data_IF_473033445139
#
_entry.id   IF_473033445139
#
_cell.length_a   1.000
_cell.length_b   1.000
_cell.length_c   1.000
_cell.angle_alpha   90.00
_cell.angle_beta   90.00
_cell.angle_gamma   90.00
#
_symmetry.space_group_name_H-M   'P 1'
#
loop_
_entity.id
_entity.type
_entity.pdbx_description
1 polymer ?
#
# COMPACT_ATOMS: atom_id res chain seq x y z
N UNK A 1 -23.27 -40.86 -48.65
CA UNK A 1 -22.49 -39.97 -48.52
C UNK A 1 -22.73 -39.37 -47.12
N UNK A 2 -21.98 -39.35 -46.17
CA UNK A 2 -21.92 -39.20 -44.93
C UNK A 2 -21.07 -37.76 -44.55
N UNK A 3 -21.81 -36.60 -43.92
CA UNK A 3 -20.72 -35.18 -43.88
C UNK A 3 -20.59 -35.11 -42.51
N UNK A 4 -19.02 -35.20 -42.02
CA UNK A 4 -18.46 -35.58 -40.97
C UNK A 4 -18.68 -34.25 -40.22
N UNK A 5 -19.12 -33.89 -39.49
CA UNK A 5 -19.37 -32.76 -38.83
C UNK A 5 -18.09 -32.38 -38.00
N UNK A 6 -16.93 -31.49 -37.89
CA UNK A 6 -15.55 -31.03 -37.61
C UNK A 6 -16.39 -30.13 -36.77
N UNK A 7 -16.30 -30.55 -35.17
CA UNK A 7 -16.70 -29.83 -34.03
C UNK A 7 -15.16 -29.25 -33.68
N UNK A 8 -15.13 -27.88 -33.93
CA UNK A 8 -14.02 -27.10 -33.42
C UNK A 8 -14.18 -26.48 -32.08
N UNK A 9 -14.01 -27.37 -31.11
CA UNK A 9 -14.02 -26.53 -29.48
C UNK A 9 -12.66 -25.18 -29.29
N UNK A 10 -13.44 -24.38 -29.31
CA UNK A 10 -12.33 -23.18 -28.78
C UNK A 10 -12.25 -23.19 -27.42
N UNK A 11 -10.93 -23.84 -27.61
CA UNK A 11 -10.75 -23.24 -25.92
C UNK A 11 -10.40 -21.95 -25.28
N UNK A 12 -11.26 -21.50 -24.79
CA UNK A 12 -10.60 -20.12 -24.22
C UNK A 12 -9.57 -20.15 -23.08
N UNK A 13 -8.72 -19.79 -23.03
CA UNK A 13 -7.71 -19.46 -22.66
C UNK A 13 -8.03 -18.19 -21.48
N UNK A 14 -8.59 -18.60 -20.49
CA UNK A 14 -9.11 -17.50 -19.04
C UNK A 14 -7.63 -17.13 -19.21
N UNK A 15 -6.85 -16.22 -19.19
CA UNK A 15 -6.08 -15.37 -18.63
C UNK A 15 -6.24 -14.66 -17.60
N UNK A 16 -5.93 -14.91 -16.37
CA UNK A 16 -5.95 -14.49 -15.39
C UNK A 16 -5.85 -13.07 -14.83
N UNK A 17 -7.04 -12.24 -15.24
CA UNK A 17 -6.41 -10.76 -14.94
C UNK A 17 -5.91 -10.71 -13.49
N UNK A 18 -4.85 -10.66 -13.27
CA UNK A 18 -4.45 -10.18 -12.03
C UNK A 18 -4.68 -8.79 -11.70
N UNK A 19 -6.10 -8.78 -10.56
CA UNK A 19 -7.27 -7.67 -10.46
C UNK A 19 -6.53 -6.86 -9.24
N UNK A 20 -4.90 -7.19 -8.57
CA UNK A 20 -4.53 -6.49 -7.96
C UNK A 20 -2.88 -6.78 -7.55
N UNK A 21 -2.03 -6.16 -7.20
CA UNK A 21 -0.13 -6.29 -6.78
C UNK A 21 -0.21 -6.34 -5.29
N UNK A 22 0.74 -6.59 -5.42
CA UNK A 22 2.21 -6.59 -4.49
C UNK A 22 3.25 -5.73 -4.24
N UNK A 23 3.91 -5.34 -3.01
CA UNK A 23 5.02 -4.99 -3.34
C UNK A 23 6.44 -6.22 -3.66
N UNK A 24 6.97 -6.20 -4.46
CA UNK A 24 7.71 -7.24 -4.69
C UNK A 24 9.15 -7.04 -4.45
N UNK A 25 9.19 -5.62 -4.82
CA UNK A 25 10.86 -5.22 -4.81
C UNK A 25 10.60 -3.77 -4.45
N UNK A 26 11.82 -3.58 -2.59
CA UNK A 26 11.82 -2.64 -2.16
C UNK A 26 13.26 -2.07 -2.54
N UNK A 27 13.54 -0.72 -2.65
CA UNK A 27 14.95 -0.28 -3.30
C UNK A 27 15.56 1.09 -2.57
N UNK A 28 15.94 1.09 -1.49
CA UNK A 28 16.52 1.82 -0.27
C UNK A 28 17.77 2.29 -0.23
N UNK A 29 17.64 3.17 -0.93
CA UNK A 29 19.31 4.24 -0.75
C UNK A 29 20.03 3.66 -2.10
N UNK A 30 19.20 3.28 -3.07
CA UNK A 30 19.58 2.48 -4.13
C UNK A 30 20.20 0.79 -4.01
N UNK A 31 19.90 0.42 -3.31
CA UNK A 31 19.86 -1.07 -2.06
C UNK A 31 18.26 -1.90 -2.88
N UNK A 32 18.63 -3.32 -2.93
CA UNK A 32 17.49 -3.79 -3.72
C UNK A 32 17.38 -4.94 -2.90
N UNK A 33 15.90 -5.06 -2.03
CA UNK A 33 14.99 -6.13 -1.13
C UNK A 33 13.93 -6.88 -1.74
N UNK A 34 13.89 -7.92 -1.70
CA UNK A 34 13.16 -8.40 -2.21
C UNK A 34 11.59 -8.28 -0.90
N UNK A 35 10.65 -7.64 -1.65
CA UNK A 35 9.16 -7.14 -0.74
C UNK A 35 8.74 -8.63 -0.33
N UNK A 36 7.32 -8.21 0.33
CA UNK A 36 6.84 -9.19 1.09
C UNK A 36 5.28 -9.80 0.20
N UNK A 37 5.85 -10.96 -0.29
CA UNK A 37 4.67 -11.82 -1.29
C UNK A 37 3.80 -12.68 -0.44
N UNK A 38 2.80 -12.97 -1.13
CA UNK A 38 2.02 -13.83 0.28
C UNK A 38 2.23 -15.16 -0.16
N UNK A 39 3.11 -15.84 -0.84
CA UNK A 39 3.57 -16.88 -1.36
C UNK A 39 5.38 -17.02 -1.95
N UNK A 40 6.10 -17.58 -1.19
CA UNK A 40 7.51 -18.00 -1.54
C UNK A 40 8.20 -16.77 -1.16
N UNK A 41 8.03 -15.50 -0.30
CA UNK A 41 8.56 -14.55 0.59
C UNK A 41 9.90 -15.29 0.94
N UNK A 42 11.71 -15.32 0.68
CA UNK A 42 12.66 -15.46 0.81
C UNK A 42 12.40 -14.96 2.88
N UNK A 43 13.49 -15.43 2.98
CA UNK A 43 13.67 -15.14 4.79
C UNK A 43 14.66 -13.98 4.89
N UNK A 44 14.91 -13.07 3.89
CA UNK A 44 15.70 -12.11 3.45
C UNK A 44 15.12 -11.01 3.08
N UNK A 45 13.26 -11.21 2.89
CA UNK A 45 12.29 -10.24 2.82
C UNK A 45 12.11 -9.52 3.49
N UNK A 46 12.19 -8.03 3.52
CA UNK A 46 11.97 -6.74 4.24
C UNK A 46 10.44 -6.16 4.06
N UNK A 47 9.56 -6.78 3.13
CA UNK A 47 8.24 -6.50 3.18
C UNK A 47 7.37 -7.75 4.19
N UNK A 48 6.47 -7.37 5.00
CA UNK A 48 5.60 -7.89 5.75
C UNK A 48 4.81 -9.26 4.74
N UNK A 49 4.77 -10.07 5.66
CA UNK A 49 3.69 -11.48 5.15
C UNK A 49 2.42 -11.27 5.13
N UNK A 50 1.37 -11.16 3.90
CA UNK A 50 -0.24 -10.87 4.54
C UNK A 50 -0.92 -11.86 4.28
N UNK A 51 -1.76 -12.50 4.45
CA UNK A 51 -2.32 -13.64 3.63
C UNK A 51 -4.10 -12.71 2.70
N UNK A 52 -3.17 -12.63 2.06
CA UNK A 52 -3.73 -11.95 0.67
C UNK A 52 -3.33 -12.32 -0.83
N UNK A 53 -3.88 -13.95 -0.47
CA UNK A 53 -3.17 -14.80 -2.01
C UNK A 53 -4.03 -14.57 -2.79
N UNK A 54 -5.00 -14.11 -2.71
CA UNK A 54 -6.53 -14.32 -3.20
C UNK A 54 -6.27 -12.24 -4.68
N UNK A 55 -5.19 -11.81 -4.08
CA UNK A 55 -5.22 -10.31 -4.17
C UNK A 55 -6.05 -9.52 -3.82
N UNK A 56 -7.02 -9.49 -2.64
CA UNK A 56 -7.91 -9.24 -2.35
C UNK A 56 -7.36 -8.17 -1.27
N UNK A 57 -8.59 -7.23 -0.67
CA UNK A 57 -8.36 -6.06 0.09
C UNK A 57 -8.43 -6.16 1.53
N UNK A 58 -8.65 -4.49 2.06
CA UNK A 58 -9.22 -4.80 3.07
C UNK A 58 -10.21 -2.85 3.28
N UNK A 59 -11.72 -3.54 3.55
CA UNK A 59 -13.03 -3.04 2.96
C UNK A 59 -12.84 -1.71 4.03
N UNK A 60 -13.92 -1.13 3.70
CA UNK A 60 -13.88 -0.26 5.19
C UNK A 60 -14.95 -0.92 6.33
N UNK A 61 -15.49 -1.44 5.94
CA UNK A 61 -16.54 -2.15 7.22
C UNK A 61 -15.16 -3.18 8.13
N UNK A 62 -14.00 -3.38 7.26
CA UNK A 62 -12.79 -4.20 8.58
C UNK A 62 -11.72 -2.93 8.87
N UNK A 63 -11.73 -1.52 8.49
CA UNK A 63 -11.18 -0.31 9.22
C UNK A 63 -10.94 -0.49 11.15
N UNK A 64 -11.37 -0.62 11.45
CA UNK A 64 -11.79 -0.87 13.00
C UNK A 64 -10.38 -2.28 13.66
N UNK A 65 -10.46 -3.11 12.06
CA UNK A 65 -10.08 -4.22 12.54
C UNK A 65 -8.12 -3.98 12.50
N UNK A 66 -7.61 -4.90 12.84
CA UNK A 66 -5.75 -5.09 12.78
C UNK A 66 -5.15 -5.30 11.53
N UNK A 67 -6.37 -5.64 10.34
CA UNK A 67 -5.86 -5.58 8.87
C UNK A 67 -5.95 -4.79 8.75
N UNK A 68 -6.15 -3.27 8.55
CA UNK A 68 -5.97 -2.08 8.29
C UNK A 68 -4.68 -1.58 8.17
N UNK A 69 -4.03 -2.48 9.12
CA UNK A 69 -2.49 -1.77 9.57
C UNK A 69 -1.98 -2.34 8.50
N UNK A 70 -1.48 -3.76 8.16
CA UNK A 70 -0.33 -4.12 7.57
C UNK A 70 -1.12 -5.33 5.98
N UNK A 71 -2.13 -5.17 6.21
CA UNK A 71 -3.00 -5.67 5.61
C UNK A 71 -3.34 -7.14 6.21
N UNK A 72 -4.38 -8.07 5.96
CA UNK A 72 -4.71 -9.28 6.13
C UNK A 72 -4.15 -10.38 6.61
N UNK A 73 -4.02 -10.90 7.98
CA UNK A 73 -3.47 -11.78 8.80
C UNK A 73 -1.81 -11.24 8.67
N UNK A 74 -1.56 -10.00 8.13
CA UNK A 74 -0.35 -9.57 7.88
C UNK A 74 0.75 -10.12 9.42
N UNK A 75 2.09 -10.55 9.31
CA UNK A 75 3.40 -10.72 10.27
C UNK A 75 4.36 -10.51 9.55
N UNK A 76 5.47 -9.60 10.81
CA UNK A 76 5.92 -8.42 10.18
C UNK A 76 7.21 -9.44 9.63
N UNK A 77 8.39 -9.24 8.84
CA UNK A 77 9.44 -9.75 8.13
C UNK A 77 10.26 -9.60 9.46
N UNK A 78 11.45 -10.42 9.08
CA UNK A 78 12.23 -11.04 10.10
C UNK A 78 13.78 -10.09 9.65
N UNK A 79 13.61 -9.49 8.34
CA UNK A 79 14.96 -8.14 7.78
C UNK A 79 14.33 -6.77 7.51
N UNK A 80 15.06 -6.66 7.88
CA UNK A 80 14.83 -4.94 7.53
C UNK A 80 15.91 -4.30 6.39
N UNK A 81 15.22 -3.35 5.25
CA UNK A 81 16.04 -2.44 4.27
C UNK A 81 16.73 -1.42 4.95
N UNK A 82 17.91 -1.20 5.04
CA UNK A 82 19.01 -0.10 5.57
C UNK A 82 18.66 1.16 4.81
N UNK A 83 18.48 2.19 5.34
CA UNK A 83 18.07 4.00 4.48
C UNK A 83 18.25 4.85 5.13
N UNK A 84 19.07 5.76 4.99
CA UNK A 84 18.96 6.99 5.91
C UNK A 84 18.06 7.56 6.10
N UNK A 85 17.71 8.70 7.63
CA UNK A 85 17.17 9.52 7.48
C UNK A 85 17.19 10.68 6.46
N UNK A 86 16.21 10.86 5.71
CA UNK A 86 16.20 11.69 4.49
C UNK A 86 16.23 10.91 3.16
N UNK A 87 17.10 9.84 3.27
CA UNK A 87 16.80 8.55 2.00
C UNK A 87 15.55 8.08 1.81
N UNK A 88 15.83 8.00 0.51
CA UNK A 88 14.97 7.45 -0.79
C UNK A 88 14.05 6.01 -0.52
N UNK A 89 13.01 5.41 -0.20
CA UNK A 89 12.16 4.61 -0.49
C UNK A 89 11.36 4.30 -1.65
N UNK A 90 11.86 3.26 -2.36
CA UNK A 90 10.84 2.90 -3.70
C UNK A 90 10.49 1.80 -3.38
N UNK A 91 9.51 1.66 -4.12
CA UNK A 91 8.25 0.53 -3.91
C UNK A 91 7.96 -0.11 -5.08
N UNK A 92 8.28 -1.13 -5.66
CA UNK A 92 8.11 -1.51 -6.46
C UNK A 92 6.96 -2.56 -6.68
N UNK A 93 5.73 -2.50 -7.18
CA UNK A 93 4.49 -3.33 -7.14
C UNK A 93 4.76 -4.35 -8.48
N UNK A 94 4.35 -5.62 -8.27
CA UNK A 94 3.87 -6.50 -9.72
C UNK A 94 3.16 -6.16 -10.71
N UNK A 95 2.23 -5.62 -10.49
CA UNK A 95 0.97 -4.52 -10.94
C UNK A 95 0.09 -4.03 -10.22
N UNK A 96 -0.78 -2.96 -11.17
CA UNK A 96 -1.64 -2.10 -10.66
C UNK A 96 -2.91 -2.33 -11.80
N UNK A 97 -4.24 -2.37 -11.70
CA UNK A 97 -5.21 -2.43 -12.74
C UNK A 97 -5.49 -0.60 -12.75
N UNK A 98 -5.49 -0.30 -14.22
CA UNK A 98 -5.64 1.37 -14.82
C UNK A 98 -7.20 1.78 -14.28
N UNK A 99 -8.15 0.76 -13.91
CA UNK A 99 -9.31 1.50 -13.42
C UNK A 99 -9.38 1.58 -11.81
N UNK A 100 -8.36 0.99 -11.50
CA UNK A 100 -8.37 1.08 -10.04
C UNK A 100 -7.77 2.61 -9.24
N UNK A 101 -8.13 3.89 -10.28
CA UNK A 101 -8.03 5.29 -9.38
C UNK A 101 -7.84 5.22 -7.93
N UNK A 102 -6.90 6.44 -7.48
CA UNK A 102 -7.42 6.84 -6.18
C UNK A 102 -5.92 6.59 -5.38
N UNK A 103 -5.85 7.58 -4.34
CA UNK A 103 -4.61 7.71 -3.90
C UNK A 103 -3.40 7.03 -2.76
N UNK A 104 -2.00 7.31 -2.79
CA UNK A 104 -1.04 6.44 -2.31
C UNK A 104 -0.84 7.33 -1.22
N UNK A 105 -0.44 6.79 -0.11
CA UNK A 105 -0.80 7.14 0.91
C UNK A 105 0.85 6.42 1.65
N UNK A 106 1.63 6.72 2.50
CA UNK A 106 2.93 6.52 2.94
C UNK A 106 2.78 7.23 4.67
N UNK A 107 3.06 6.08 5.66
CA UNK A 107 2.96 5.84 7.30
C UNK A 107 4.35 5.88 7.59
N UNK A 108 4.48 6.26 9.20
CA UNK A 108 5.85 5.21 9.74
C UNK A 108 5.21 5.21 11.08
N UNK A 109 6.35 4.54 11.79
CA UNK A 109 6.30 4.09 12.66
C UNK A 109 7.42 3.41 13.53
N UNK A 110 8.13 3.94 14.59
CA UNK A 110 9.10 3.03 15.81
C UNK A 110 8.77 2.11 16.05
N UNK A 111 9.57 1.09 16.12
CA UNK A 111 9.32 -0.24 16.64
C UNK A 111 9.81 -0.31 18.02
N UNK A 112 10.01 0.81 18.36
CA UNK A 112 11.35 1.19 19.76
C UNK A 112 12.49 -0.14 19.82
N UNK A 113 12.94 -0.63 18.62
CA UNK A 113 13.82 -1.43 18.91
C UNK A 113 13.61 -2.61 17.28
N UNK A 114 13.84 -3.72 17.33
CA UNK A 114 13.65 -4.57 16.21
C UNK A 114 12.30 -4.63 16.17
N UNK A 115 12.11 -4.37 14.40
CA UNK A 115 10.72 -4.61 13.71
C UNK A 115 10.62 -5.89 13.65
N UNK A 116 11.16 -7.01 13.75
CA UNK A 116 10.96 -8.47 13.61
C UNK A 116 10.29 -9.34 14.25
N UNK A 117 9.52 -8.83 15.88
CA UNK A 117 8.97 -9.18 16.20
C UNK A 117 7.99 -8.32 17.06
N UNK A 118 7.64 -6.90 16.19
CA UNK A 118 6.62 -5.98 16.92
C UNK A 118 4.96 -6.28 16.70
N UNK A 119 4.60 -6.10 17.92
CA UNK A 119 3.21 -5.63 17.59
C UNK A 119 2.31 -5.14 16.96
N UNK A 120 2.25 -5.34 15.80
CA UNK A 120 1.52 -4.42 14.74
C UNK A 120 0.46 -3.26 15.63
N UNK A 121 -0.41 -3.86 16.37
CA UNK A 121 -1.22 -2.84 17.14
C UNK A 121 -0.53 -2.07 18.53
N UNK A 122 0.22 -2.40 18.47
CA UNK A 122 1.26 -1.38 19.40
C UNK A 122 1.55 0.08 18.76
N UNK A 123 1.72 -0.49 17.30
CA UNK A 123 2.32 0.61 16.59
C UNK A 123 1.76 1.87 16.34
N UNK A 124 2.02 3.33 16.75
CA UNK A 124 1.68 4.56 16.34
C UNK A 124 2.20 5.17 15.29
N UNK A 125 1.08 5.65 14.20
CA UNK A 125 1.96 5.86 12.89
C UNK A 125 1.47 7.12 12.39
N UNK A 126 2.54 8.17 11.85
CA UNK A 126 2.26 9.15 11.11
C UNK A 126 2.53 9.35 9.65
N UNK A 127 1.83 9.98 9.06
CA UNK A 127 1.69 9.94 8.21
C UNK A 127 2.50 11.15 7.08
N UNK A 128 3.54 10.59 6.57
CA UNK A 128 4.90 10.91 6.20
C UNK A 128 4.71 11.39 4.77
N UNK A 129 3.82 10.70 3.62
CA UNK A 129 3.55 11.46 2.54
C UNK A 129 1.92 10.76 1.94
N UNK A 130 1.53 12.12 1.00
CA UNK A 130 0.36 11.50 0.42
C UNK A 130 -0.08 12.11 -0.71
N UNK A 131 -0.22 11.34 -1.78
CA UNK A 131 -0.49 12.19 -2.84
C UNK A 131 -2.28 11.30 -3.35
N UNK A 132 -3.14 12.40 -3.92
CA UNK A 132 -4.63 11.91 -4.33
C UNK A 132 -4.88 12.20 -5.69
N UNK A 133 -6.09 13.09 -6.05
CA UNK A 133 -6.15 13.73 -6.90
C UNK A 133 -5.23 14.49 -7.80
N UNK A 134 -5.07 14.63 -9.02
CA UNK A 134 -3.84 15.45 -9.67
C UNK A 134 -4.54 16.33 -10.36
N UNK A 135 -5.41 15.85 -11.26
CA UNK A 135 -6.09 16.52 -12.23
C UNK A 135 -7.53 16.09 -12.60
N UNK A 136 -8.67 16.62 -13.24
CA UNK A 136 -9.92 16.35 -13.20
C UNK A 136 -10.75 15.88 -12.79
N UNK A 137 -11.68 15.62 -13.13
CA UNK A 137 -12.66 14.51 -12.52
C UNK A 137 -13.11 13.97 -13.65
N UNK A 138 -14.37 12.67 -12.93
CA UNK A 138 -15.49 11.77 -13.73
C UNK A 138 -14.49 10.79 -14.67
N UNK A 139 -13.29 9.67 -14.28
CA UNK A 139 -12.94 9.86 -12.82
C UNK A 139 -11.67 11.00 -12.71
N UNK A 140 -11.10 11.44 -13.47
CA UNK A 140 -9.97 12.43 -12.76
C UNK A 140 -8.64 11.05 -13.17
N UNK A 141 -7.44 12.36 -12.81
CA UNK A 141 -6.23 11.50 -12.98
C UNK A 141 -5.48 11.57 -11.26
N UNK A 142 -5.44 10.22 -11.15
CA UNK A 142 -5.15 9.93 -9.75
C UNK A 142 -3.47 9.61 -9.42
N UNK A 143 -2.97 10.05 -8.04
CA UNK A 143 -1.76 8.83 -7.41
C UNK A 143 -1.54 7.53 -8.39
N UNK A 144 -2.13 6.77 -8.47
CA UNK A 144 -2.66 5.24 -8.67
C UNK A 144 -1.76 5.71 -10.17
N UNK A 145 -2.42 6.61 -10.83
CA UNK A 145 -2.26 6.83 -12.31
C UNK A 145 -0.46 7.07 -12.69
N UNK A 146 -0.25 8.01 -11.89
CA UNK A 146 1.04 8.23 -11.69
C UNK A 146 1.77 6.87 -11.44
N UNK A 147 1.97 6.29 -10.63
CA UNK A 147 2.04 5.26 -10.06
C UNK A 147 2.12 4.10 -10.90
N UNK A 148 1.70 3.98 -12.25
CA UNK A 148 1.15 3.03 -12.97
C UNK A 148 2.17 3.48 -14.18
N UNK A 149 2.13 4.88 -14.28
CA UNK A 149 3.38 5.11 -15.65
C UNK A 149 4.65 5.74 -14.98
N UNK A 150 4.49 4.89 -13.89
CA UNK A 150 6.66 5.22 -13.55
C UNK A 150 6.75 3.48 -13.17
N UNK A 151 6.10 2.85 -14.22
CA UNK A 151 6.18 1.46 -14.18
C UNK A 151 6.02 0.53 -13.01
N UNK A 152 4.55 0.79 -12.39
CA UNK A 152 4.27 0.81 -11.22
C UNK A 152 5.37 1.05 -9.76
N UNK A 153 5.66 2.10 -9.87
CA UNK A 153 6.92 2.23 -9.36
C UNK A 153 6.58 3.00 -8.10
N UNK A 154 6.55 3.48 -6.95
CA UNK A 154 6.45 4.91 -6.04
C UNK A 154 7.42 4.86 -4.89
N UNK A 155 8.09 6.08 -4.67
CA UNK A 155 9.09 6.75 -4.10
C UNK A 155 8.97 7.93 -3.29
N UNK A 156 8.96 7.33 -2.11
CA UNK A 156 8.97 8.44 -0.53
C UNK A 156 10.17 8.65 0.22
N UNK A 157 10.47 9.71 0.70
CA UNK A 157 11.14 10.20 1.30
C UNK A 157 11.01 10.07 2.54
N UNK A 158 12.28 9.46 3.27
CA UNK A 158 11.74 9.07 4.94
C UNK A 158 12.25 10.34 5.55
N UNK A 159 11.61 10.71 6.39
CA UNK A 159 11.82 12.14 7.04
C UNK A 159 13.12 12.46 7.61
N UNK A 160 14.07 13.37 7.36
CA UNK A 160 15.56 13.90 7.51
C UNK A 160 16.12 13.92 9.42
N UNK A 161 14.83 14.67 9.98
CA UNK A 161 14.90 14.35 11.31
C UNK A 161 14.99 13.22 12.39
N UNK A 162 14.54 11.65 11.56
CA UNK A 162 14.23 10.43 12.44
C UNK A 162 15.47 10.65 13.09
N UNK A 163 15.17 9.75 14.35
CA UNK A 163 16.06 8.63 15.04
C UNK A 163 16.56 7.80 14.61
N UNK A 164 17.94 7.51 14.35
CA UNK A 164 18.48 6.25 13.94
C UNK A 164 17.38 5.22 14.40
N UNK A 165 17.47 3.82 14.13
CA UNK A 165 16.26 3.01 15.20
C UNK A 165 15.65 2.09 13.54
N UNK A 166 14.62 0.79 14.40
CA UNK A 166 13.56 0.24 13.34
C UNK A 166 12.38 0.91 13.71
N UNK A 167 12.18 0.75 12.00
CA UNK A 167 10.71 1.56 11.76
C UNK A 167 10.16 0.24 11.01
N UNK A 168 8.71 0.39 10.90
CA UNK A 168 7.56 0.57 9.97
C UNK A 168 7.45 1.54 8.80
N UNK A 169 7.34 1.06 7.42
CA UNK A 169 7.09 2.00 6.50
C UNK A 169 5.84 1.76 6.23
N UNK A 170 4.77 2.14 6.36
CA UNK A 170 3.15 1.57 5.80
C UNK A 170 3.12 2.20 4.37
N UNK A 171 2.90 1.49 3.36
CA UNK A 171 2.45 2.26 2.03
C UNK A 171 1.38 1.43 1.64
N UNK A 172 0.24 2.53 1.05
CA UNK A 172 -0.98 2.01 0.85
C UNK A 172 -1.44 2.88 -0.48
N UNK A 173 -2.06 1.92 -1.51
CA UNK A 173 -2.93 2.41 -2.21
C UNK A 173 -4.59 2.31 -1.97
N UNK A 174 -5.54 3.24 -1.89
CA UNK A 174 -6.96 2.93 -1.67
C UNK A 174 -7.31 3.19 -3.33
N UNK A 175 -8.22 1.69 -3.85
CA UNK A 175 -8.84 2.20 -4.94
C UNK A 175 -10.21 2.50 -4.86
N UNK A 176 -10.64 3.65 -5.78
CA UNK A 176 -12.10 3.93 -5.21
C UNK A 176 -12.91 3.69 -6.22
N UNK A 177 -12.88 2.80 -6.97
CA UNK A 177 -13.50 3.09 -8.53
C UNK A 177 -14.78 2.46 -8.09
N UNK A 178 -15.04 1.79 -6.84
CA UNK A 178 -16.11 1.03 -5.68
C UNK A 178 -16.93 2.07 -4.79
N UNK A 179 -16.39 3.28 -4.58
CA UNK A 179 -16.21 3.95 -3.32
C UNK A 179 -17.35 5.14 -3.30
N UNK A 180 -17.98 4.97 -4.58
CA UNK A 180 -19.71 5.51 -4.63
C UNK A 180 -20.56 5.25 -3.76
N UNK A 181 -20.15 3.98 -3.26
CA UNK A 181 -21.25 2.99 -2.16
C UNK A 181 -20.64 3.07 -0.73
N UNK A 182 -21.45 2.20 -0.15
CA UNK A 182 -20.85 2.15 1.38
C UNK A 182 -20.27 0.88 1.40
N UNK A 183 -18.87 0.57 1.61
CA UNK A 183 -17.85 -0.58 1.59
C UNK A 183 -17.04 -0.61 0.44
N UNK A 184 -17.38 0.23 -0.49
CA UNK A 184 -16.54 0.08 -1.87
C UNK A 184 -15.31 0.36 -2.02
N UNK A 185 -15.06 1.19 -1.30
CA UNK A 185 -13.29 1.58 -1.13
C UNK A 185 -12.51 0.95 -0.93
N UNK A 186 -11.23 0.27 -1.94
CA UNK A 186 -10.33 -0.66 -1.42
C UNK A 186 -8.80 -0.54 -0.74
N UNK A 187 -8.77 -1.05 0.39
CA UNK A 187 -7.47 -1.00 0.86
C UNK A 187 -6.31 -1.85 0.79
N UNK A 188 -5.03 -1.82 0.36
CA UNK A 188 -4.50 -1.74 -0.03
C UNK A 188 -2.68 -2.15 0.60
N UNK A 189 -3.31 -1.79 2.15
CA UNK A 189 -2.04 -1.28 2.88
C UNK A 189 -0.54 -2.11 2.82
N UNK A 190 0.50 -1.99 2.36
CA UNK A 190 1.93 -3.25 2.40
C UNK A 190 3.16 -2.12 3.47
N UNK A 191 3.10 -3.16 4.48
CA UNK A 191 4.25 -3.27 5.23
C UNK A 191 5.46 -3.35 5.33
N UNK A 192 6.44 -2.28 5.22
CA UNK A 192 8.27 -2.53 4.89
C UNK A 192 8.52 -2.47 6.26
N UNK A 193 9.95 -3.38 6.81
CA UNK A 193 10.87 -3.47 8.05
C UNK A 193 11.93 -2.17 7.38
N UNK A 194 12.19 -1.07 8.15
CA UNK A 194 13.13 -0.17 7.59
C UNK A 194 14.56 -0.42 9.29
N UNK A 195 15.67 -0.19 8.89
CA UNK A 195 16.81 0.65 9.96
C UNK A 195 16.97 1.32 9.38
N UNK A 196 16.53 2.67 10.07
CA UNK A 196 16.75 3.97 10.12
C UNK A 196 18.46 4.32 10.68
N UNK A 197 19.02 4.71 9.40
CA UNK A 197 20.60 5.25 10.23
C UNK A 197 20.18 6.75 9.95
N UNK A 198 21.72 7.26 10.54
CA UNK A 198 21.58 8.93 10.46
C UNK A 198 21.58 8.90 12.05
N UNK A 199 21.39 10.79 11.99
CA UNK A 199 21.92 11.33 13.45
C UNK A 199 20.65 12.21 14.27
N UNK A 200 19.08 12.04 12.70
CA UNK A 200 18.29 12.62 13.48
C UNK A 200 18.09 12.07 15.18
N UNK A 201 17.20 12.76 15.89
CA UNK A 201 16.30 12.86 17.16
C UNK A 201 15.25 12.70 17.27
N UNK A 202 14.49 12.60 16.41
CA UNK A 202 13.22 12.84 16.24
C UNK A 202 12.13 11.05 16.49
N UNK A 203 11.77 10.83 17.23
CA UNK A 203 10.63 9.59 17.18
C UNK A 203 9.30 9.86 17.39
N UNK A 204 8.94 9.79 15.81
CA UNK A 204 7.13 10.37 15.92
C UNK A 204 6.22 9.42 16.56
N UNK A 205 5.46 10.15 17.39
CA UNK A 205 3.98 9.82 17.53
C UNK A 205 2.94 10.27 16.95
N UNK A 206 2.26 8.91 16.89
CA UNK A 206 1.18 9.15 15.61
C UNK A 206 -0.28 8.48 16.64
N UNK A 207 -1.27 8.06 15.59
CA UNK A 207 -2.66 7.26 15.77
C UNK A 207 -2.50 5.64 15.61
N UNK A 208 -3.23 5.27 16.52
CA UNK A 208 -3.25 3.73 15.97
C UNK A 208 -3.59 3.55 15.22
N UNK A 209 -3.04 2.09 14.44
CA UNK A 209 -3.76 1.75 12.88
C UNK A 209 -5.03 1.35 12.58
N UNK A 210 -5.96 1.05 13.51
CA UNK A 210 -6.89 0.94 13.51
C UNK A 210 -7.95 1.90 13.73
N UNK A 211 -7.10 3.39 14.18
CA UNK A 211 -8.09 4.34 13.90
C UNK A 211 -7.43 5.76 12.90
N UNK A 212 -6.96 4.53 11.77
CA UNK A 212 -6.53 5.92 10.68
C UNK A 212 -7.50 6.22 9.87
N UNK A 213 -8.79 5.69 9.71
CA UNK A 213 -9.77 5.61 8.99
C UNK A 213 -10.83 5.36 9.37
N UNK A 214 -12.13 5.90 9.08
CA UNK A 214 -13.30 5.29 9.37
C UNK A 214 -14.20 5.13 7.77
N UNK A 215 -15.02 4.52 7.83
CA UNK A 215 -15.70 3.90 6.56
C UNK A 215 -16.66 4.85 5.96
N UNK A 216 -17.08 5.55 6.43
CA UNK A 216 -17.31 7.15 6.09
C UNK A 216 -16.69 8.33 5.76
N UNK A 217 -15.21 8.30 6.04
CA UNK A 217 -14.85 9.48 6.18
C UNK A 217 -15.05 9.77 3.99
N UNK A 218 -15.01 11.16 4.37
CA UNK A 218 -15.42 12.06 2.53
C UNK A 218 -14.13 11.34 1.58
N UNK A 219 -13.24 11.00 2.11
CA UNK A 219 -11.92 10.41 1.25
C UNK A 219 -11.87 8.73 1.31
N UNK A 220 -12.93 8.03 1.79
CA UNK A 220 -13.50 6.53 1.74
C UNK A 220 -14.83 6.62 0.92
N UNK A 221 -15.56 6.98 1.42
CA UNK A 221 -17.04 7.01 0.46
C UNK A 221 -17.00 8.45 -0.10
N UNK A 222 -16.47 8.12 -1.13
CA UNK A 222 -16.32 8.80 -2.40
C UNK A 222 -16.73 8.70 -3.82
N UNK A 223 -17.58 9.11 -4.60
CA UNK A 223 -17.82 8.60 -6.09
C UNK A 223 -16.77 9.54 -6.85
N UNK A 224 -15.98 9.11 -7.70
CA UNK A 224 -15.15 9.41 -8.46
C UNK A 224 -15.89 9.67 -9.81
N UNK A 225 -16.48 8.67 -10.03
CA UNK A 225 -17.54 9.23 -11.44
C UNK A 225 -19.04 10.10 -11.60
N UNK A 226 -18.33 11.24 -10.53
CA UNK A 226 -19.13 12.65 -10.64
C UNK A 226 -18.44 13.80 -11.16
N UNK A 227 -18.79 15.13 -11.08
CA UNK A 227 -18.38 16.06 -11.32
C UNK A 227 -17.69 16.52 -9.68
N UNK A 228 -16.43 17.04 -9.70
CA UNK A 228 -15.79 17.19 -7.99
C UNK A 228 -14.54 18.13 -8.94
N UNK A 229 -14.00 18.81 -7.49
CA UNK A 229 -12.99 19.53 -7.72
C UNK A 229 -11.65 20.13 -6.95
N UNK A 230 -11.86 18.66 -6.50
CA UNK A 230 -10.86 18.32 -5.12
C UNK A 230 -11.26 16.86 -4.40
N UNK A 231 -10.34 16.41 -4.04
CA UNK A 231 -10.47 14.92 -3.61
C UNK A 231 -9.61 15.18 -1.74
N UNK A 232 -10.61 14.85 -0.67
CA UNK A 232 -10.22 14.76 0.72
C UNK A 232 -9.22 13.80 1.03
N UNK A 233 -8.11 13.43 0.92
CA UNK A 233 -7.46 12.54 1.37
C UNK A 233 -7.68 12.19 2.93
N UNK A 234 -8.13 10.93 3.12
CA UNK A 234 -8.24 10.64 4.20
C UNK A 234 -7.37 10.17 5.34
N UNK A 235 -7.33 9.85 6.29
CA UNK A 235 -6.06 9.44 7.65
C UNK A 235 -6.01 11.20 8.28
N UNK A 236 -5.14 10.92 9.50
CA UNK A 236 -4.18 11.97 10.09
C UNK A 236 -3.96 12.89 8.98
N UNK A 237 -3.56 14.59 9.95
CA UNK A 237 -2.64 15.21 8.84
C UNK A 237 -1.47 14.58 8.72
N UNK A 238 -0.50 15.28 7.58
CA UNK A 238 0.46 15.20 7.18
C UNK A 238 1.57 15.61 7.87
N UNK A 239 2.60 14.89 8.42
CA UNK A 239 3.64 15.54 9.92
C UNK A 239 4.61 16.01 9.12
N UNK A 240 5.00 17.55 9.33
CA UNK A 240 5.59 18.57 9.13
C UNK A 240 6.93 18.12 9.62
#
# INVERSE_FOLDING_TARGET
MGSIKVLVSALLLATGVKAHGHVRTVIADGVSYPGGIPHGAPSTAVGWRAQNQDNGFVAPNAFSSQDIICHRGASPASASATVRAGGTVTLQWDTWPESHHGPVIDYIASCGGSCANVNKASLSWVKIAQRGLISGSNPGRWASDELISRGNSWSVTIPSNLAPGGYVLRHEIIALHSAGQQNGAQAYPQCINLQVTGSGGTTPRGVSGTSLYRSNDPGILFNLYTSFSNYPIPGPALSR
#
